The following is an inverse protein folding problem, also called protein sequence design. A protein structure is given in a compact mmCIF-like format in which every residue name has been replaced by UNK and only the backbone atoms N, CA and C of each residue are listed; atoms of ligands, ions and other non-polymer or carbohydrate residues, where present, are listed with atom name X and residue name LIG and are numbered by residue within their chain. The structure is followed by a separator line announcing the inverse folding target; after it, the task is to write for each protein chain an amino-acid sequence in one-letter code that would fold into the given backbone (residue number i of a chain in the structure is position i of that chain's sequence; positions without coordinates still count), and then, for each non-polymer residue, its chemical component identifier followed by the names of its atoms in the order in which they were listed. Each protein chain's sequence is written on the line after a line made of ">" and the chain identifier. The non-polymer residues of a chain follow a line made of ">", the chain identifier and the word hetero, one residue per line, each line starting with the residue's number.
data_IF_095782847750
#
_entry.id   IF_095782847750
#
_cell.length_a   1.000
_cell.length_b   1.000
_cell.length_c   1.000
_cell.angle_alpha   90.00
_cell.angle_beta   90.00
_cell.angle_gamma   90.00
#
_symmetry.space_group_name_H-M   'P 1'
#
loop_
_entity.id
_entity.type
_entity.pdbx_description
1 polymer ?
#
# COMPACT_ATOMS: atom_id res chain seq x y z
N UNK A 1 3.89 14.64 -11.07
CA UNK A 1 4.85 14.27 -12.31
C UNK A 1 6.23 14.33 -12.06
N UNK A 2 6.41 14.66 -10.33
CA UNK A 2 7.85 14.42 -9.20
C UNK A 2 8.26 13.44 -9.28
N UNK A 3 7.78 12.16 -8.98
CA UNK A 3 7.68 10.97 -8.27
C UNK A 3 8.64 10.24 -8.88
N UNK A 4 8.34 10.10 -10.49
CA UNK A 4 9.16 9.33 -11.51
C UNK A 4 10.54 9.21 -11.77
N UNK A 5 11.10 10.25 -11.02
CA UNK A 5 12.39 11.29 -12.06
C UNK A 5 13.65 10.94 -10.53
N UNK A 6 13.13 10.24 -8.85
CA UNK A 6 14.21 10.18 -8.22
C UNK A 6 14.26 8.85 -7.58
N UNK A 7 15.91 8.36 -7.18
CA UNK A 7 16.49 7.60 -7.32
C UNK A 7 15.47 6.69 -6.29
N UNK A 8 15.79 5.28 -6.54
CA UNK A 8 14.53 3.86 -5.66
C UNK A 8 15.11 4.69 -4.54
N UNK A 9 16.09 4.59 -3.80
CA UNK A 9 16.16 5.46 -2.23
C UNK A 9 15.18 6.07 -1.94
N UNK A 10 15.30 7.40 -2.64
CA UNK A 10 14.88 8.55 -2.42
C UNK A 10 13.52 8.47 -2.29
N UNK A 11 12.80 7.66 -3.15
CA UNK A 11 11.49 7.10 -3.15
C UNK A 11 11.23 6.11 -2.11
N UNK A 12 12.00 5.46 -1.15
CA UNK A 12 11.65 4.35 -0.29
C UNK A 12 11.76 5.76 1.04
N UNK A 13 12.49 6.23 1.00
CA UNK A 13 13.04 7.86 2.55
C UNK A 13 11.69 8.67 2.10
N UNK A 14 11.05 8.73 1.27
CA UNK A 14 9.74 9.54 0.74
C UNK A 14 8.64 8.74 1.29
N UNK A 15 8.11 7.65 1.30
CA UNK A 15 7.39 6.72 1.81
C UNK A 15 7.57 6.21 2.93
N UNK A 16 8.84 6.04 3.83
CA UNK A 16 9.23 6.06 4.83
C UNK A 16 8.87 7.40 6.14
N UNK A 17 9.21 8.73 5.33
CA UNK A 17 8.93 9.95 6.05
C UNK A 17 7.49 10.10 5.61
N UNK A 18 6.78 9.95 4.72
CA UNK A 18 5.21 9.71 4.90
C UNK A 18 4.44 8.63 6.14
N UNK A 19 4.79 7.74 6.24
CA UNK A 19 4.44 6.61 7.18
C UNK A 19 4.86 7.16 8.77
N UNK A 20 6.08 8.10 9.19
CA UNK A 20 6.32 8.53 10.13
C UNK A 20 5.09 9.80 10.44
N UNK A 21 4.99 10.40 9.41
CA UNK A 21 3.91 11.39 9.64
C UNK A 21 2.91 10.87 9.78
N UNK A 22 2.03 9.74 9.44
CA UNK A 22 1.24 8.92 9.28
C UNK A 22 0.64 8.43 10.26
N UNK A 23 2.38 8.06 11.20
CA UNK A 23 1.44 7.63 12.55
C UNK A 23 0.90 8.07 13.29
N UNK A 24 1.40 9.59 13.45
CA UNK A 24 0.90 10.20 15.02
C UNK A 24 -0.14 11.32 15.05
N UNK A 25 -1.15 10.96 13.62
CA UNK A 25 -2.52 11.64 13.47
C UNK A 25 -3.18 11.09 12.55
N UNK A 26 -4.94 11.14 12.86
CA UNK A 26 -5.97 10.32 11.83
C UNK A 26 -5.60 11.45 10.68
N UNK A 27 -5.62 12.97 11.26
CA UNK A 27 -5.89 13.78 10.14
C UNK A 27 -4.28 14.00 9.29
N UNK A 28 -3.35 13.32 9.89
CA UNK A 28 -1.85 12.99 9.04
C UNK A 28 -2.26 12.00 8.16
N UNK A 29 -2.91 11.45 8.57
CA UNK A 29 -2.92 10.32 7.27
C UNK A 29 -3.99 10.60 6.16
N UNK A 30 -5.11 11.32 6.47
CA UNK A 30 -5.75 11.80 5.62
C UNK A 30 -5.31 13.14 4.69
N UNK A 31 -4.19 13.89 5.27
CA UNK A 31 -3.23 14.70 4.62
C UNK A 31 -2.26 13.66 3.28
N UNK A 32 -2.27 12.48 3.89
CA UNK A 32 -1.05 12.08 2.84
C UNK A 32 -1.88 11.41 1.64
N UNK A 33 -2.94 10.95 1.96
CA UNK A 33 -4.35 10.54 1.35
C UNK A 33 -4.70 11.75 0.23
N UNK A 34 -4.73 12.37 0.84
CA UNK A 34 -5.48 13.81 -0.13
C UNK A 34 -3.92 14.22 -1.01
N UNK A 35 -2.93 13.88 -0.42
CA UNK A 35 -1.84 14.82 -1.53
C UNK A 35 -1.50 13.25 -2.70
N UNK A 36 -2.73 12.64 -2.96
CA UNK A 36 -1.92 11.21 -3.76
C UNK A 36 -1.25 10.12 -3.24
N UNK A 37 -0.82 10.29 -2.31
CA UNK A 37 0.20 9.16 -1.99
C UNK A 37 -0.43 7.46 -2.18
N UNK A 38 -1.47 7.56 -1.74
CA UNK A 38 -2.20 6.04 -2.13
C UNK A 38 -1.99 5.38 -3.71
N UNK A 39 -2.17 6.53 -4.49
CA UNK A 39 -2.04 5.95 -6.04
C UNK A 39 -0.59 5.74 -6.56
N UNK A 40 0.05 6.77 -6.03
CA UNK A 40 1.56 6.58 -5.77
C UNK A 40 2.23 5.60 -5.27
N UNK A 41 1.88 4.94 -4.26
CA UNK A 41 2.27 3.89 -3.19
C UNK A 41 1.91 2.55 -4.30
N UNK A 42 0.60 2.44 -4.80
CA UNK A 42 0.33 1.91 -5.93
C UNK A 42 0.98 1.74 -6.56
N UNK A 43 1.19 2.33 -7.59
CA UNK A 43 2.64 2.27 -8.75
C UNK A 43 3.38 1.79 -8.30
N UNK A 44 4.39 2.32 -7.03
CA UNK A 44 5.61 1.58 -6.42
C UNK A 44 5.28 0.19 -6.25
N UNK A 45 4.15 -0.25 -5.67
CA UNK A 45 3.93 -1.68 -5.78
C UNK A 45 3.46 -2.77 -6.90
N UNK A 46 3.09 -2.03 -8.19
CA UNK A 46 3.15 -2.96 -9.58
C UNK A 46 4.79 -2.63 -9.65
N UNK A 47 5.05 -1.70 -10.43
CA UNK A 47 6.10 -1.62 -10.86
C UNK A 47 7.75 -1.00 -10.24
N UNK A 48 7.87 -1.13 -9.03
CA UNK A 48 8.79 -0.58 -8.23
C UNK A 48 9.86 -2.16 -8.20
N UNK A 49 11.09 -1.79 -7.90
CA UNK A 49 12.07 -3.10 -7.65
C UNK A 49 11.55 -3.71 -6.08
N UNK A 50 12.48 -4.89 -6.14
CA UNK A 50 11.23 -5.84 -4.83
C UNK A 50 11.85 -5.08 -3.68
N UNK A 51 12.84 -4.07 -3.40
CA UNK A 51 13.12 -3.60 -2.11
C UNK A 51 11.84 -2.39 -1.82
N UNK A 52 11.57 -1.29 -3.19
CA UNK A 52 10.34 -0.57 -2.88
C UNK A 52 8.95 -1.19 -3.13
N UNK A 53 9.09 -2.64 -3.86
CA UNK A 53 7.99 -2.55 -3.28
C UNK A 53 7.54 -3.24 -2.21
N UNK A 54 8.74 -3.85 -1.47
CA UNK A 54 8.24 -4.22 -0.15
C UNK A 54 7.72 -2.69 0.92
N UNK A 55 8.30 -1.75 0.60
CA UNK A 55 8.43 -0.64 1.23
C UNK A 55 7.34 0.12 0.98
N UNK A 56 6.15 0.13 0.05
CA UNK A 56 5.07 0.54 -0.43
C UNK A 56 4.18 -0.20 0.24
N UNK A 57 4.18 -1.71 0.49
CA UNK A 57 3.36 -2.56 0.71
C UNK A 57 3.50 -2.42 2.47
N UNK A 58 4.22 -2.04 3.44
CA UNK A 58 4.50 -1.75 4.38
C UNK A 58 4.15 -0.23 4.65
N UNK A 59 4.14 0.72 3.91
CA UNK A 59 3.78 1.73 3.78
C UNK A 59 1.91 2.31 3.66
N UNK A 60 1.64 0.91 2.77
CA UNK A 60 0.21 1.20 2.62
C UNK A 60 -0.68 0.07 3.82
N UNK A 61 0.06 -0.74 4.31
CA UNK A 61 -0.36 -1.37 5.11
C UNK A 61 -0.72 -0.65 6.82
N UNK A 62 0.29 0.57 6.59
CA UNK A 62 0.10 1.09 7.70
C UNK A 62 -1.11 2.52 7.57
N UNK A 63 -1.00 3.21 6.78
CA UNK A 63 -2.37 3.78 6.16
C UNK A 63 -3.74 3.39 5.91
N UNK A 64 -3.62 1.72 5.49
CA UNK A 64 -4.85 1.03 6.27
C UNK A 64 -5.05 0.76 7.44
N UNK A 65 -4.46 0.67 8.79
CA UNK A 65 -4.60 -0.04 9.98
C UNK A 65 -5.65 1.30 10.35
N UNK A 66 -6.75 0.85 10.90
CA UNK A 66 -8.01 2.04 11.93
C UNK A 66 -8.29 2.39 10.27
N UNK A 67 -8.71 2.42 9.74
CA UNK A 67 -9.16 3.79 8.18
C UNK A 67 -9.79 2.62 7.10
N UNK A 68 -11.17 2.49 7.64
CA UNK A 68 -12.00 1.70 6.58
C UNK A 68 -12.18 2.43 5.01
N UNK A 69 -12.21 3.69 5.22
CA UNK A 69 -11.65 4.60 4.10
C UNK A 69 -10.93 4.58 3.49
N UNK A 70 -9.50 4.27 3.74
CA UNK A 70 -8.39 4.83 3.36
C UNK A 70 -8.00 3.29 2.51
N UNK A 71 -8.71 1.73 3.08
CA UNK A 71 -9.07 0.85 2.51
C UNK A 71 -9.69 0.34 1.17
N UNK A 72 -10.38 1.37 1.34
CA UNK A 72 -11.81 0.99 0.24
C UNK A 72 -10.96 2.39 -0.94
N UNK A 73 -9.72 3.26 -0.62
CA UNK A 73 -9.14 4.07 -1.48
C UNK A 73 -8.22 3.32 -2.19
N UNK A 74 -7.54 2.40 -1.42
CA UNK A 74 -6.59 1.44 -1.74
C UNK A 74 -6.81 0.99 -2.97
N UNK A 75 -8.14 0.12 -2.64
CA UNK A 75 -8.87 -0.62 -3.70
C UNK A 75 -9.38 -0.29 -4.79
N UNK A 76 -9.96 1.02 -5.11
CA UNK A 76 -9.90 1.97 -5.47
C UNK A 76 -8.94 2.30 -6.65
N UNK A 77 -7.66 2.53 -6.15
CA UNK A 77 -6.63 3.22 -6.56
C UNK A 77 -6.11 1.96 -7.78
N UNK A 78 -6.36 0.79 -7.72
CA UNK A 78 -6.66 -0.48 -8.15
C UNK A 78 -4.85 -1.26 -7.06
N UNK A 79 -5.10 -1.17 -6.28
CA UNK A 79 -3.55 -1.91 -5.61
C UNK A 79 -3.93 -3.15 -5.44
N UNK A 80 -5.31 -3.98 -5.23
CA UNK A 80 -5.15 -5.24 -5.29
C UNK A 80 -4.61 -6.07 -6.27
N UNK A 81 -4.63 -5.86 -7.35
CA UNK A 81 -3.83 -6.49 -8.82
C UNK A 81 -2.59 -6.64 -8.17
N UNK A 82 -1.55 -5.26 -7.98
CA UNK A 82 -0.15 -5.53 -7.96
C UNK A 82 -0.19 -5.95 -6.68
N UNK A 83 -0.90 -5.94 -5.55
CA UNK A 83 -0.76 -6.76 -4.31
C UNK A 83 -0.93 -9.20 -4.78
N UNK A 84 -2.00 -9.08 -5.41
CA UNK A 84 -1.61 -10.82 -5.95
C UNK A 84 -0.59 -10.99 -6.27
N UNK A 85 -0.07 -10.03 -7.51
CA UNK A 85 1.24 -10.28 -7.97
C UNK A 85 2.25 -10.54 -6.94
N UNK A 86 2.61 -9.97 -5.80
CA UNK A 86 3.43 -9.85 -4.95
C UNK A 86 3.25 -10.78 -3.74
N UNK A 87 1.80 -11.47 -3.37
CA UNK A 87 1.91 -12.25 -2.95
C UNK A 87 2.17 -13.76 -3.64
N UNK A 88 2.37 -13.90 -4.82
CA UNK A 88 2.97 -14.89 -6.08
C UNK A 88 4.21 -14.75 -6.10
N UNK A 89 5.43 -13.70 -5.55
CA UNK A 89 6.56 -13.96 -6.33
C UNK A 89 7.61 -15.14 -5.09
N UNK A 90 8.72 -15.51 -5.69
CA UNK A 90 9.07 -16.04 -5.00
C UNK A 90 10.14 -15.47 -4.15
N UNK A 91 10.05 -14.32 -3.83
CA UNK A 91 10.88 -13.26 -2.96
C UNK A 91 10.33 -13.48 -1.47
N UNK A 92 10.48 -14.42 -0.49
CA UNK A 92 9.82 -14.77 0.97
C UNK A 92 9.38 -13.42 1.46
N UNK A 93 10.61 -12.16 1.26
CA UNK A 93 10.28 -11.00 2.12
C UNK A 93 9.24 -10.27 1.64
N UNK A 94 8.97 -10.69 0.36
CA UNK A 94 8.01 -9.53 -0.41
C UNK A 94 6.80 -10.60 -0.16
N UNK A 95 6.73 -11.36 -0.38
CA UNK A 95 5.29 -12.26 -0.29
C UNK A 95 4.95 -11.93 1.55
N UNK A 96 5.87 -12.23 2.50
CA UNK A 96 5.72 -12.04 3.71
C UNK A 96 4.84 -10.61 3.93
N UNK A 97 5.49 -9.20 3.31
CA UNK A 97 4.85 -8.00 3.27
C UNK A 97 3.59 -7.82 2.69
N UNK A 98 3.55 -8.65 1.64
CA UNK A 98 2.35 -8.38 0.85
C UNK A 98 0.94 -9.51 1.72
N UNK A 99 1.43 -10.28 2.54
CA UNK A 99 0.51 -11.22 3.52
C UNK A 99 0.25 -10.13 4.32
N UNK A 100 1.06 -9.82 5.21
CA UNK A 100 0.89 -8.40 6.00
C UNK A 100 -0.09 -7.12 5.89
N UNK A 101 0.06 -6.93 4.85
CA UNK A 101 -1.00 -5.58 3.85
C UNK A 101 -2.37 -6.10 4.07
N UNK A 102 -2.32 -7.42 2.95
CA UNK A 102 -3.86 -8.08 2.54
C UNK A 102 -4.33 -8.27 4.05
N UNK A 103 -3.66 -9.27 5.25
CA UNK A 103 -4.22 -9.24 6.47
C UNK A 103 -5.17 -7.72 7.08
N UNK A 104 -4.30 -7.05 7.20
CA UNK A 104 -4.64 -5.65 7.65
C UNK A 104 -5.46 -5.28 6.47
N UNK A 105 -5.52 -5.30 5.06
CA UNK A 105 -7.13 -5.00 4.44
C UNK A 105 -8.24 -6.05 4.48
N UNK A 106 -8.10 -6.93 5.26
CA UNK A 106 -9.40 -7.70 5.68
C UNK A 106 -9.75 -7.40 7.42
N UNK A 107 -9.02 -7.16 8.28
CA UNK A 107 -9.43 -6.70 9.51
C UNK A 107 -9.97 -4.99 9.34
N UNK A 108 -9.71 -4.25 8.47
CA UNK A 108 -9.76 -3.06 8.29
C UNK A 108 -11.15 -2.25 6.81
N UNK A 109 -10.86 -3.09 6.00
CA UNK A 109 -11.27 -2.38 4.72
C UNK A 109 -13.03 -3.09 4.95
N UNK A 110 -13.21 -3.61 5.55
CA UNK A 110 -15.19 -4.04 5.71
C UNK A 110 -15.54 -4.66 4.49
N UNK A 111 -16.93 -4.99 4.23
CA UNK A 111 -17.09 -6.21 3.55
C UNK A 111 -16.44 -5.89 1.74
N UNK A 112 -16.61 -4.60 1.27
CA UNK A 112 -16.62 -3.90 0.36
C UNK A 112 -15.50 -4.40 -0.48
N UNK A 113 -14.18 -4.08 0.35
CA UNK A 113 -12.76 -4.38 0.33
C UNK A 113 -12.52 -5.88 0.13
N UNK A 114 -13.22 -6.68 0.97
CA UNK A 114 -12.73 -8.09 1.10
C UNK A 114 -13.67 -8.97 0.25
N UNK A 115 -14.75 -8.56 -0.24
CA UNK A 115 -15.47 -8.88 -1.71
C UNK A 115 -14.19 -8.36 -3.12
N UNK A 116 -13.89 -6.81 -3.03
CA UNK A 116 -12.70 -7.30 -4.52
C UNK A 116 -11.51 -7.95 -3.91
N UNK A 117 -11.06 -8.22 -2.89
CA UNK A 117 -9.87 -9.23 -2.83
C UNK A 117 -10.20 -10.47 -3.25
N UNK A 118 -11.31 -11.07 -2.68
CA UNK A 118 -11.87 -12.45 -3.41
C UNK A 118 -11.83 -12.62 -5.16
N UNK A 119 -12.58 -11.56 -5.45
CA UNK A 119 -12.12 -10.55 -6.97
C UNK A 119 -11.30 -11.25 -7.48
N UNK A 120 -9.96 -9.93 -6.77
CA UNK A 120 -8.67 -9.95 -7.01
C UNK A 120 -7.91 -11.35 -6.99
N UNK A 121 -8.27 -12.68 -6.32
CA UNK A 121 -7.50 -13.98 -6.46
C UNK A 121 -6.52 -13.44 -5.01
N UNK A 122 -6.75 -12.72 -4.15
CA UNK A 122 -5.67 -12.00 -3.50
C UNK A 122 -6.21 -12.64 -1.65
N UNK A 123 -7.05 -13.76 -1.25
CA UNK A 123 -7.15 -14.45 -0.94
C UNK A 123 -8.28 -15.82 -1.11
#
# INVERSE_FOLDING_TARGET
>A
TVLRAVEPQVQAHIAVILYNLSNNSADRRAAVAAANGIPALVGLLAEGVPEVQREAADTLRVLTIGSQQLCTDLAAAGGLPPLAAMLRTADMDSKKRAGLLRDSLLKHGGRGVRAAMESAKVI
#
